data_IF_669548226299
#
_entry.id   IF_669548226299
#
_cell.length_a   1.000
_cell.length_b   1.000
_cell.length_c   1.000
_cell.angle_alpha   90.00
_cell.angle_beta   90.00
_cell.angle_gamma   90.00
#
_symmetry.space_group_name_H-M   'P 1'
#
loop_
_entity.id
_entity.type
_entity.pdbx_description
1 polymer ?
#
# COMPACT_ATOMS: atom_id res chain seq x y z
N UNK A 1 -15.74 2.04 5.53
CA UNK A 1 -15.60 1.14 5.94
C UNK A 1 -17.04 0.66 6.13
N UNK A 2 -17.91 -0.37 6.24
CA UNK A 2 -19.06 -0.41 6.53
C UNK A 2 -19.27 -1.16 7.43
N UNK A 3 -20.39 -0.08 8.58
CA UNK A 3 -20.17 -0.32 9.68
C UNK A 3 -20.44 -1.75 10.28
N UNK A 4 -21.02 -2.52 9.49
CA UNK A 4 -21.44 -3.93 10.31
C UNK A 4 -19.96 -4.54 10.51
N UNK A 5 -19.33 -4.25 9.40
CA UNK A 5 -17.56 -5.07 9.31
C UNK A 5 -17.57 -4.89 10.70
N UNK A 6 -16.98 -3.13 10.82
CA UNK A 6 -16.52 -2.67 11.69
C UNK A 6 -16.87 -2.92 13.77
N UNK A 7 -18.16 -3.43 13.62
CA UNK A 7 -18.83 -3.78 14.54
C UNK A 7 -18.71 -5.36 15.08
N UNK A 8 -18.40 -5.84 13.73
CA UNK A 8 -18.15 -7.56 13.92
C UNK A 8 -16.79 -7.59 14.45
N UNK A 9 -15.76 -7.14 13.60
CA UNK A 9 -14.54 -7.05 14.37
C UNK A 9 -13.85 -6.55 15.40
N UNK A 10 -14.72 -5.70 16.09
CA UNK A 10 -14.26 -5.47 17.37
C UNK A 10 -14.96 -6.27 18.75
N UNK A 11 -16.55 -6.97 18.46
CA UNK A 11 -16.56 -8.02 18.73
C UNK A 11 -15.90 -9.26 19.00
N UNK A 12 -15.76 -10.00 17.62
CA UNK A 12 -15.27 -11.05 17.62
C UNK A 12 -13.05 -10.99 17.59
N UNK A 13 -12.48 -10.07 17.34
CA UNK A 13 -11.23 -10.05 17.45
C UNK A 13 -10.72 -10.16 18.65
N UNK A 14 -10.88 -10.08 19.72
CA UNK A 14 -10.49 -10.53 21.21
C UNK A 14 -10.48 -11.86 21.19
N UNK A 15 -11.81 -12.12 20.86
CA UNK A 15 -12.23 -13.69 20.77
C UNK A 15 -11.32 -14.66 20.11
N UNK A 16 -10.79 -14.21 18.92
CA UNK A 16 -9.51 -14.69 18.36
C UNK A 16 -8.52 -14.41 18.58
N UNK A 17 -8.06 -13.28 19.25
CA UNK A 17 -6.56 -12.89 19.86
C UNK A 17 -6.56 -14.46 20.82
N UNK A 18 -7.39 -14.26 22.10
CA UNK A 18 -7.41 -15.37 23.10
C UNK A 18 -7.48 -17.20 22.27
N UNK A 19 -7.96 -17.25 21.47
CA UNK A 19 -7.83 -18.28 20.43
C UNK A 19 -7.08 -18.51 19.35
N UNK A 20 -6.52 -17.52 19.41
CA UNK A 20 -5.68 -17.91 18.37
C UNK A 20 -3.80 -17.17 18.26
N UNK A 21 -3.68 -17.03 19.65
CA UNK A 21 -2.39 -16.14 19.85
C UNK A 21 -0.86 -16.49 19.10
N UNK A 22 -0.96 -17.55 18.50
CA UNK A 22 0.17 -17.15 17.69
C UNK A 22 -0.13 -16.65 16.22
N UNK A 23 -1.53 -16.57 15.79
CA UNK A 23 -1.63 -16.08 14.43
C UNK A 23 -1.17 -14.29 14.17
N UNK A 24 -0.70 -13.88 13.39
CA UNK A 24 -0.62 -12.20 13.62
C UNK A 24 -2.29 -11.47 13.34
N UNK A 25 -1.95 -10.36 13.50
CA UNK A 25 -2.95 -9.64 13.64
C UNK A 25 -4.13 -9.60 12.44
N UNK A 26 -3.50 -9.86 10.80
CA UNK A 26 -4.35 -9.75 10.07
C UNK A 26 -4.67 -11.56 9.58
N UNK A 27 -4.14 -12.17 9.65
CA UNK A 27 -4.60 -13.19 9.86
C UNK A 27 -6.04 -13.13 10.63
N UNK A 28 -6.40 -13.31 11.43
CA UNK A 28 -6.95 -12.88 12.79
C UNK A 28 -8.21 -12.04 12.07
N UNK A 29 -7.98 -10.81 11.10
CA UNK A 29 -9.12 -10.08 10.68
C UNK A 29 -9.60 -10.86 9.69
N UNK A 30 -8.92 -11.59 8.67
CA UNK A 30 -9.02 -12.20 7.91
C UNK A 30 -10.13 -13.60 7.95
N UNK A 31 -10.26 -13.61 9.11
CA UNK A 31 -11.41 -14.90 9.88
C UNK A 31 -12.98 -14.21 10.05
N UNK A 32 -12.50 -13.11 10.36
CA UNK A 32 -13.77 -12.39 11.26
C UNK A 32 -14.27 -11.51 9.70
N UNK A 33 -13.40 -11.73 8.47
CA UNK A 33 -13.93 -11.03 7.11
C UNK A 33 -14.40 -12.49 6.38
N UNK A 34 -14.20 -13.00 6.47
CA UNK A 34 -14.71 -15.09 6.38
C UNK A 34 -16.03 -14.79 7.09
N UNK A 35 -16.68 -14.68 8.57
CA UNK A 35 -17.06 -14.96 9.16
C UNK A 35 -18.51 -13.67 8.55
N UNK A 36 -17.44 -12.33 8.72
CA UNK A 36 -18.59 -11.45 7.41
C UNK A 36 -19.53 -11.82 6.07
N UNK A 37 -18.81 -12.61 5.04
CA UNK A 37 -19.05 -12.98 4.00
C UNK A 37 -20.12 -14.31 3.95
N UNK A 38 -20.24 -14.83 5.15
CA UNK A 38 -21.03 -16.07 5.34
C UNK A 38 -22.40 -15.52 5.71
N UNK A 39 -22.57 -14.58 6.34
CA UNK A 39 -24.18 -13.59 5.98
C UNK A 39 -23.77 -11.59 6.37
N UNK A 40 -23.57 -11.16 5.61
CA UNK A 40 -22.98 -9.80 5.64
C UNK A 40 -24.50 -8.97 5.63
N UNK A 41 -25.48 -9.94 5.87
CA UNK A 41 -27.17 -8.86 6.07
C UNK A 41 -26.80 -9.11 7.60
N UNK A 42 -26.64 -9.17 8.28
CA UNK A 42 -26.61 -9.84 9.91
C UNK A 42 -26.38 -8.22 10.70
N UNK A 43 -27.30 -8.25 10.64
CA UNK A 43 -27.62 -6.84 12.06
C UNK A 43 -26.88 -6.80 13.35
N UNK A 44 -25.31 -6.43 13.12
CA UNK A 44 -24.96 -7.00 13.97
C UNK A 44 -25.37 -5.64 15.78
N UNK A 45 -26.08 -5.96 16.38
CA UNK A 45 -26.67 -4.72 17.42
C UNK A 45 -25.35 -5.15 18.30
N UNK A 46 -24.32 -4.48 18.36
CA UNK A 46 -23.49 -3.78 19.24
C UNK A 46 -23.91 -2.54 19.61
N UNK A 47 -23.64 -1.94 20.40
CA UNK A 47 -24.35 -0.89 20.94
C UNK A 47 -22.30 -0.10 21.13
N UNK A 48 -21.97 -0.03 20.28
CA UNK A 48 -20.60 0.65 20.37
C UNK A 48 -20.63 2.14 19.91
N UNK A 49 -20.31 3.16 20.48
CA UNK A 49 -19.55 4.61 20.66
C UNK A 49 -18.74 4.58 19.59
N UNK A 50 -18.56 5.25 18.25
CA UNK A 50 -17.43 4.95 17.58
C UNK A 50 -16.03 5.80 18.24
N UNK A 51 -16.14 5.85 19.47
CA UNK A 51 -14.91 6.36 20.23
C UNK A 51 -14.25 5.15 20.74
N UNK A 52 -14.95 3.65 20.93
CA UNK A 52 -14.69 2.73 22.06
C UNK A 52 -13.80 1.70 20.69
N UNK A 53 -13.91 2.55 19.64
CA UNK A 53 -13.20 1.34 18.64
C UNK A 53 -11.67 0.84 18.91
N UNK A 54 -11.66 -0.44 19.58
CA UNK A 54 -10.04 -0.60 20.28
C UNK A 54 -9.30 -0.85 18.87
N UNK A 55 -7.69 -0.19 19.00
CA UNK A 55 -7.01 -0.22 17.84
C UNK A 55 -5.79 -1.19 18.23
N UNK A 56 -6.33 -1.76 16.95
CA UNK A 56 -5.75 -3.89 17.27
C UNK A 56 -4.52 -3.19 16.38
N UNK A 57 -4.01 -1.53 15.59
CA UNK A 57 -2.88 -1.78 14.75
C UNK A 57 -1.73 -2.19 15.55
N UNK A 58 -1.29 -2.29 16.63
CA UNK A 58 -0.52 -2.39 17.83
C UNK A 58 -0.06 -4.16 17.52
N UNK A 59 -1.25 -4.81 17.87
CA UNK A 59 -0.75 -6.13 17.58
C UNK A 59 0.26 -6.62 16.14
N UNK A 60 1.18 -7.65 16.75
CA UNK A 60 2.52 -7.93 15.65
C UNK A 60 1.75 -8.40 14.73
N UNK A 61 2.25 -8.53 13.38
CA UNK A 61 1.37 -9.43 12.27
C UNK A 61 3.20 -10.02 11.27
N UNK A 62 3.13 -11.05 11.66
CA UNK A 62 4.39 -11.75 10.65
C UNK A 62 4.84 -11.07 9.62
N UNK A 63 4.02 -10.31 8.82
CA UNK A 63 4.70 -9.54 7.50
C UNK A 63 4.68 -8.04 7.87
N UNK A 64 4.92 -7.93 9.26
CA UNK A 64 4.83 -6.32 9.46
C UNK A 64 6.30 -5.64 9.32
N UNK A 65 7.06 -6.43 9.05
CA UNK A 65 8.33 -5.92 8.50
C UNK A 65 8.62 -5.10 6.75
N UNK A 66 7.72 -5.87 6.14
CA UNK A 66 7.30 -5.21 5.02
C UNK A 66 6.29 -4.44 4.41
N UNK A 67 5.55 -3.34 5.62
CA UNK A 67 4.76 -2.61 5.38
C UNK A 67 4.91 -1.34 6.57
N UNK A 68 5.72 -1.76 7.76
CA UNK A 68 5.55 -0.37 9.00
C UNK A 68 6.76 0.12 8.86
N UNK A 69 7.94 -0.08 8.51
CA UNK A 69 8.99 0.14 8.30
C UNK A 69 9.68 0.89 7.82
N UNK A 70 9.07 2.45 7.79
CA UNK A 70 9.70 3.51 6.44
C UNK A 70 9.07 4.12 6.49
N UNK A 71 9.57 5.11 5.66
CA UNK A 71 8.84 6.68 5.18
C UNK A 71 8.46 6.03 3.82
N UNK A 72 8.31 5.13 2.84
CA UNK A 72 8.40 5.05 1.93
C UNK A 72 6.75 4.41 1.19
N UNK A 73 6.35 4.49 0.41
CA UNK A 73 4.80 5.13 -0.28
C UNK A 73 4.15 3.19 -0.63
N UNK A 74 5.00 2.94 -1.60
CA UNK A 74 4.59 1.48 -1.64
C UNK A 74 5.72 0.77 -1.78
N UNK A 75 5.25 -0.92 -1.85
CA UNK A 75 6.34 -1.79 -1.94
C UNK A 75 6.92 -2.71 -2.81
N UNK A 76 7.42 -3.07 -3.67
CA UNK A 76 7.77 -4.03 -5.00
C UNK A 76 7.99 -5.14 -4.06
N UNK A 77 7.14 -6.27 -4.36
CA UNK A 77 7.38 -7.57 -4.19
C UNK A 77 7.79 -8.46 -5.14
N UNK A 78 8.93 -9.27 -4.78
CA UNK A 78 9.14 -10.78 -5.61
C UNK A 78 8.55 -11.90 -5.46
N UNK A 79 7.98 -12.12 -6.25
CA UNK A 79 7.33 -13.56 -6.71
C UNK A 79 7.28 -14.88 -7.20
N UNK A 80 8.44 -14.23 -7.90
CA UNK A 80 8.67 -14.98 -9.54
C UNK A 80 10.18 -15.27 -9.02
N UNK A 81 11.16 -16.38 -8.91
CA UNK A 81 12.49 -16.80 -8.24
C UNK A 81 12.96 -17.34 -9.31
N UNK A 82 12.43 -17.60 -11.39
CA UNK A 82 13.37 -18.18 -12.03
C UNK A 82 14.81 -17.20 -12.39
N UNK A 83 14.74 -16.02 -12.52
CA UNK A 83 15.95 -15.48 -12.85
C UNK A 83 16.24 -14.53 -12.02
N UNK A 84 17.03 -14.02 -11.22
CA UNK A 84 17.76 -13.66 -10.17
C UNK A 84 18.64 -12.31 -10.99
N UNK A 85 18.73 -12.70 -11.97
CA UNK A 85 19.98 -11.34 -13.18
C UNK A 85 18.99 -10.21 -13.25
N UNK A 86 17.86 -10.94 -14.01
CA UNK A 86 16.74 -10.31 -14.68
C UNK A 86 15.95 -9.31 -13.29
N UNK A 87 15.55 -10.14 -12.40
CA UNK A 87 15.61 -9.33 -10.80
C UNK A 87 16.51 -8.41 -10.44
N UNK A 88 17.64 -8.60 -10.37
CA UNK A 88 18.66 -7.34 -9.97
C UNK A 88 18.66 -6.08 -10.82
N UNK A 89 18.92 -6.85 -12.29
CA UNK A 89 18.60 -5.15 -13.19
C UNK A 89 17.46 -4.68 -12.93
N UNK A 90 16.44 -5.08 -12.63
CA UNK A 90 15.43 -4.30 -12.10
C UNK A 90 15.25 -3.83 -11.38
N UNK A 91 15.74 -4.06 -10.05
CA UNK A 91 16.20 -3.11 -8.82
C UNK A 91 17.25 -2.33 -9.34
N UNK A 92 18.50 -2.29 -9.85
CA UNK A 92 18.79 -1.64 -10.20
C UNK A 92 18.76 -0.44 -10.92
N UNK A 93 17.58 -0.85 -11.71
CA UNK A 93 17.07 0.59 -13.17
C UNK A 93 15.82 0.86 -12.10
N UNK A 94 15.10 0.45 -10.62
CA UNK A 94 14.52 0.85 -10.07
C UNK A 94 14.80 2.18 -9.32
N UNK A 95 16.04 1.48 -8.77
CA UNK A 95 16.57 2.60 -7.99
C UNK A 95 17.15 3.52 -8.62
N UNK A 96 18.20 3.79 -9.42
CA UNK A 96 18.52 4.86 -10.40
C UNK A 96 17.39 5.70 -10.84
N UNK A 97 16.61 5.23 -11.42
CA UNK A 97 15.09 6.02 -11.64
C UNK A 97 14.37 6.99 -10.31
N UNK A 98 14.64 5.99 -9.72
CA UNK A 98 13.59 6.58 -7.57
C UNK A 98 14.74 7.59 -7.65
N UNK A 99 16.17 7.75 -7.48
CA UNK A 99 17.16 8.25 -7.13
C UNK A 99 17.05 9.60 -8.28
N UNK A 100 17.19 9.52 -9.34
CA UNK A 100 17.11 10.76 -10.32
C UNK A 100 15.83 11.32 -9.85
N UNK A 101 14.75 10.92 -9.68
CA UNK A 101 13.07 11.57 -9.24
C UNK A 101 13.19 12.67 -8.05
N UNK A 102 13.65 11.77 -7.33
CA UNK A 102 14.11 12.62 -5.38
C UNK A 102 15.63 13.50 -5.91
N UNK A 103 16.48 13.54 -6.86
CA UNK A 103 17.25 14.34 -6.72
C UNK A 103 16.46 16.03 -7.97
N UNK A 104 15.78 15.55 -8.97
CA UNK A 104 15.10 16.12 -9.23
C UNK A 104 13.91 17.23 -8.17
N UNK A 105 13.46 16.67 -7.31
CA UNK A 105 12.62 17.44 -6.19
C UNK A 105 13.82 18.19 -4.92
N UNK A 106 14.65 18.14 -5.04
CA UNK A 106 16.04 18.77 -3.97
C UNK A 106 15.81 20.33 -4.05
N UNK A 107 15.70 21.03 -3.48
CA UNK A 107 15.59 22.49 -3.60
C UNK A 107 17.05 22.57 -4.44
N UNK A 108 16.96 23.84 -5.71
CA UNK A 108 18.36 24.05 -5.60
C UNK A 108 19.48 24.65 -5.08
N UNK A 109 20.33 24.18 -4.37
CA UNK A 109 21.37 24.45 -3.66
C UNK A 109 21.37 26.13 -3.94
N UNK A 110 20.85 27.61 -3.12
CA UNK A 110 21.34 28.57 -3.60
C UNK A 110 23.06 28.88 -3.68
N UNK A 111 23.40 28.94 -5.11
CA UNK A 111 24.68 28.85 -5.48
C UNK A 111 25.39 30.15 -4.92
N UNK A 112 26.80 29.62 -3.91
CA UNK A 112 27.47 30.41 -3.63
C UNK A 112 27.87 31.63 -4.52
N UNK A 113 27.50 32.87 -3.53
CA UNK A 113 27.26 34.04 -4.66
C UNK A 113 28.59 34.85 -4.77
N UNK A 114 29.10 34.50 -6.00
CA UNK A 114 30.82 35.00 -6.33
C UNK A 114 31.46 35.91 -4.94
N UNK A 115 32.23 35.43 -4.40
CA UNK A 115 32.92 36.49 -3.39
C UNK A 115 33.56 37.08 -4.35
N UNK A 116 33.19 38.41 -4.25
CA UNK A 116 33.64 39.83 -4.68
C UNK A 116 34.54 40.65 -3.07
N UNK A 117 35.90 39.86 -2.90
CA UNK A 117 36.70 41.34 -2.21
C UNK A 117 37.67 41.77 -2.62
N UNK A 118 38.58 42.56 -2.69
CA UNK A 118 37.98 43.16 -1.45
C UNK A 118 38.12 44.78 -0.86
N UNK A 119 38.52 45.19 -0.14
CA UNK A 119 38.77 46.49 0.19
C UNK A 119 37.66 48.01 0.24
N UNK A 120 37.38 49.06 1.30
CA UNK A 120 38.72 49.86 2.08
C UNK A 120 37.77 49.93 2.98
N UNK A 121 38.18 50.56 4.33
CA UNK A 121 37.98 51.13 5.86
C UNK A 121 37.03 52.08 5.75
N UNK A 122 36.39 52.73 6.80
CA UNK A 122 36.36 53.48 7.79
C UNK A 122 35.27 53.27 9.01
N UNK A 123 36.02 53.94 10.17
CA UNK A 123 35.68 54.34 11.43
C UNK A 123 34.40 54.56 11.73
N UNK A 124 33.41 54.56 12.71
CA UNK A 124 33.62 54.60 14.10
C UNK A 124 32.19 54.26 14.90
N UNK A 125 32.17 54.40 15.98
CA UNK A 125 31.50 53.73 17.01
C UNK A 125 29.92 54.43 17.89
N UNK A 126 29.00 53.50 18.52
CA UNK A 126 28.46 54.27 19.54
C UNK A 126 27.56 52.95 20.00
N UNK A 127 27.55 52.58 21.54
CA UNK A 127 27.03 50.77 22.50
C UNK A 127 25.21 51.37 22.59
N UNK A 128 24.80 50.89 23.30
CA UNK A 128 25.03 49.41 23.94
C UNK A 128 23.73 48.45 23.74
N UNK A 129 23.32 46.85 24.16
CA UNK A 129 23.27 46.17 24.01
C UNK A 129 21.76 45.75 24.50
N UNK A 130 20.99 45.76 23.60
CA UNK A 130 19.00 45.36 24.03
C UNK A 130 18.85 44.38 23.42
N UNK A 131 18.30 43.09 24.58
CA UNK A 131 18.18 41.82 24.18
C UNK A 131 16.60 41.74 23.34
N UNK A 132 16.85 41.03 22.62
CA UNK A 132 15.37 39.81 21.77
C UNK A 132 16.24 38.98 21.46
N UNK A 133 15.51 37.95 22.60
CA UNK A 133 15.75 36.54 22.26
C UNK A 133 15.06 35.98 21.57
N UNK A 134 15.11 36.50 20.16
CA UNK A 134 13.96 35.68 19.08
C UNK A 134 14.60 34.55 19.36
N UNK A 135 14.13 33.55 19.91
CA UNK A 135 13.72 32.21 19.69
C UNK A 135 13.20 31.66 18.31
N UNK A 136 12.97 32.09 17.36
CA UNK A 136 12.07 31.49 16.14
C UNK A 136 12.37 30.59 16.22
N UNK A 137 12.56 29.50 16.58
CA UNK A 137 11.77 28.03 16.60
C UNK A 137 11.14 27.54 15.16
N UNK A 138 11.94 28.16 14.07
CA UNK A 138 11.22 27.85 13.13
C UNK A 138 11.51 26.25 12.81
N UNK A 139 10.83 25.20 13.38
CA UNK A 139 10.56 24.29 12.67
C UNK A 139 10.56 24.23 11.85
N UNK A 140 11.54 24.16 10.65
CA UNK A 140 11.74 23.73 9.24
C UNK A 140 11.79 22.11 9.28
N UNK A 141 10.70 21.94 9.85
CA UNK A 141 9.59 20.85 8.88
C UNK A 141 9.91 20.33 7.66
N UNK A 142 10.93 21.38 7.02
CA UNK A 142 10.92 21.83 5.52
C UNK A 142 10.83 19.93 5.02
N UNK A 143 10.22 19.57 4.49
CA UNK A 143 10.23 18.40 3.49
C UNK A 143 11.46 17.33 3.57
N UNK A 144 11.55 16.73 4.22
CA UNK A 144 12.59 15.34 4.40
C UNK A 144 11.89 14.89 3.07
N UNK A 145 12.63 14.82 2.29
CA UNK A 145 12.30 13.85 1.02
C UNK A 145 12.11 12.49 1.95
N UNK A 146 11.87 11.37 1.11
CA UNK A 146 11.73 10.19 1.83
C UNK A 146 13.05 9.40 1.17
N UNK A 147 13.83 8.80 2.09
CA UNK A 147 15.10 7.84 1.88
C UNK A 147 14.78 7.41 0.42
N UNK A 148 13.25 6.53 0.37
CA UNK A 148 13.19 5.79 -1.02
C UNK A 148 11.62 6.28 -1.16
N UNK A 149 10.95 6.00 -2.67
CA UNK A 149 9.70 5.88 -2.57
C UNK A 149 8.97 4.58 -2.83
N UNK A 150 9.77 3.76 -2.84
CA UNK A 150 9.38 2.11 -3.18
C UNK A 150 10.39 1.40 -2.64
N UNK A 151 9.41 0.71 -1.32
CA UNK A 151 10.51 -0.26 -0.50
C UNK A 151 10.61 -1.86 -1.86
N UNK A 152 11.75 -2.60 -1.29
CA UNK A 152 11.84 -3.52 -2.21
C UNK A 152 11.76 -5.12 -1.26
N UNK A 153 10.92 -6.06 -1.42
CA UNK A 153 11.08 -7.04 -0.55
C UNK A 153 11.53 -8.09 -1.47
N UNK A 154 12.68 -8.75 -0.89
CA UNK A 154 12.92 -10.37 -1.99
C UNK A 154 12.88 -11.59 -0.61
N UNK A 155 12.25 -12.20 -0.85
CA UNK A 155 11.84 -13.03 -0.10
C UNK A 155 13.10 -14.21 0.09
N UNK A 156 13.91 -13.69 -0.68
CA UNK A 156 15.29 -14.70 -0.74
C UNK A 156 16.08 -14.17 0.22
N UNK A 157 16.06 -13.11 0.65
CA UNK A 157 16.99 -12.59 1.63
C UNK A 157 16.83 -12.90 3.23
N UNK A 158 15.94 -13.26 3.13
CA UNK A 158 15.08 -13.78 4.50
C UNK A 158 15.72 -14.96 5.02
N UNK A 159 16.36 -15.08 6.58
CA UNK A 159 17.20 -15.90 7.10
C UNK A 159 15.77 -17.37 7.45
N UNK A 160 14.34 -17.10 7.08
CA UNK A 160 13.60 -18.46 6.82
C UNK A 160 13.52 -18.55 5.87
N UNK A 161 13.74 -19.84 5.59
CA UNK A 161 13.85 -20.79 4.34
C UNK A 161 12.26 -21.13 3.83
N UNK A 162 11.35 -21.12 4.59
CA UNK A 162 9.59 -21.33 4.18
C UNK A 162 9.22 -19.43 3.58
N UNK A 163 9.78 -18.59 3.32
CA UNK A 163 9.19 -17.16 3.22
C UNK A 163 9.56 -17.08 1.97
N UNK A 164 10.45 -17.64 1.17
CA UNK A 164 10.37 -18.18 -0.29
C UNK A 164 9.27 -18.35 -0.70
N UNK A 165 8.90 -20.01 0.06
CA UNK A 165 8.13 -20.84 -0.44
C UNK A 165 6.67 -20.11 -0.72
N UNK A 166 6.45 -19.14 0.61
CA UNK A 166 5.24 -18.31 0.98
C UNK A 166 4.85 -17.31 -0.16
N UNK A 167 5.98 -16.79 -0.37
CA UNK A 167 5.67 -15.44 -1.28
C UNK A 167 5.71 -16.36 -3.13
N UNK A 168 5.80 -17.67 -3.27
CA UNK A 168 6.00 -18.03 -4.58
C UNK A 168 4.56 -17.88 -5.42
N UNK A 169 4.61 -17.17 -6.52
CA UNK A 169 3.07 -17.58 -7.15
C UNK A 169 2.34 -16.89 -6.78
N UNK A 170 2.08 -16.17 -5.59
CA UNK A 170 0.94 -15.97 -4.60
C UNK A 170 0.39 -14.68 -5.93
N UNK A 171 -1.39 -14.70 -5.56
CA UNK A 171 -2.09 -14.02 -6.08
C UNK A 171 -2.14 -12.65 -5.99
N UNK A 172 -2.44 -11.41 -6.69
CA UNK A 172 -2.71 -10.52 -6.11
C UNK A 172 -3.14 -10.09 -4.80
N UNK A 173 -4.90 -11.22 -4.76
CA UNK A 173 -5.64 -11.30 -3.44
C UNK A 173 -4.63 -11.30 -2.55
N UNK A 174 -4.07 -12.68 -2.13
CA UNK A 174 -2.81 -12.98 -1.32
C UNK A 174 -2.26 -11.93 -0.89
N UNK A 175 -1.53 -10.99 -1.86
CA UNK A 175 -0.30 -10.18 -1.12
C UNK A 175 -1.10 -9.26 -0.58
N UNK A 176 -2.52 -8.86 -0.90
CA UNK A 176 -2.91 -7.85 -0.29
C UNK A 176 -3.68 -8.36 0.80
N UNK A 177 -4.06 -9.71 1.13
CA UNK A 177 -4.21 -10.17 2.40
C UNK A 177 -3.26 -10.35 3.85
N UNK A 178 -1.91 -11.00 2.82
CA UNK A 178 -0.73 -10.67 3.72
C UNK A 178 -0.07 -9.65 4.13
N UNK A 179 -0.37 -8.51 3.39
CA UNK A 179 0.44 -7.12 4.04
C UNK A 179 -0.70 -5.93 3.76
N UNK A 180 -2.18 -6.02 4.01
CA UNK A 180 -3.14 -4.73 3.91
C UNK A 180 -4.33 -4.96 4.87
N UNK A 181 -4.24 -4.38 5.64
CA UNK A 181 -5.42 -4.39 6.76
C UNK A 181 -6.99 -4.82 5.48
N UNK A 182 -7.89 -5.80 5.92
CA UNK A 182 -8.88 -6.07 4.93
C UNK A 182 -9.88 -5.48 5.83
N UNK A 183 -10.40 -4.73 4.86
CA UNK A 183 -12.08 -3.98 4.93
C UNK A 183 -13.23 -4.44 3.73
N UNK A 184 -14.47 -3.20 4.01
CA UNK A 184 -15.81 -3.54 3.81
C UNK A 184 -16.19 -2.03 3.29
N UNK A 185 -16.91 -2.59 2.07
CA UNK A 185 -17.65 -1.06 1.92
C UNK A 185 -18.41 -1.27 1.00
N UNK A 186 -19.69 0.10 0.69
CA UNK A 186 -20.42 -0.22 0.00
C UNK A 186 -20.22 -0.88 -1.57
N UNK A 187 -20.28 -1.21 -2.23
CA UNK A 187 -19.66 -1.69 -3.40
C UNK A 187 -20.14 -0.36 -4.92
N UNK A 188 -19.70 0.42 -5.56
CA UNK A 188 -19.43 1.03 -6.50
C UNK A 188 -21.28 1.64 -7.17
N UNK A 189 -21.29 2.24 -7.26
CA UNK A 189 -22.94 2.47 -7.95
C UNK A 189 -23.32 1.90 -10.08
N UNK A 190 -23.85 0.78 -10.06
CA UNK A 190 -24.18 0.68 -11.34
C UNK A 190 -24.46 1.56 -11.87
N UNK A 191 -23.71 2.16 -13.35
CA UNK A 191 -23.67 3.30 -14.08
C UNK A 191 -25.28 2.65 -14.79
N UNK A 192 -25.80 4.02 -15.52
CA UNK A 192 -26.91 4.37 -15.67
C UNK A 192 -27.74 3.42 -17.13
N UNK A 193 -28.34 2.60 -16.66
CA UNK A 193 -28.79 1.82 -18.20
C UNK A 193 -27.87 0.23 -18.13
N UNK A 194 -26.75 0.63 -16.97
CA UNK A 194 -25.94 -0.73 -16.80
C UNK A 194 -26.58 -2.32 -16.36
N UNK A 195 -26.33 -3.42 -16.25
CA UNK A 195 -26.82 -4.44 -15.42
C UNK A 195 -26.12 -4.61 -14.14
N UNK A 196 -26.13 -5.21 -13.65
CA UNK A 196 -25.73 -6.01 -12.08
C UNK A 196 -24.93 -7.62 -12.54
N UNK A 197 -23.66 -7.38 -12.50
CA UNK A 197 -22.85 -8.39 -12.58
C UNK A 197 -24.11 -9.81 -12.24
N UNK A 198 -24.38 -11.00 -13.27
CA UNK A 198 -24.61 -12.13 -12.82
C UNK A 198 -24.61 -12.97 -11.83
N UNK A 199 -22.76 -13.57 -11.35
CA UNK A 199 -22.50 -13.81 -10.69
C UNK A 199 -21.80 -13.22 -9.80
N UNK A 200 -22.71 -12.64 -8.32
CA UNK A 200 -21.73 -11.83 -7.52
C UNK A 200 -20.93 -12.18 -6.89
N UNK A 201 -19.83 -11.78 -6.81
CA UNK A 201 -18.17 -12.15 -6.08
C UNK A 201 -17.70 -10.90 -5.07
N UNK A 202 -17.91 -11.20 -3.89
CA UNK A 202 -17.53 -10.30 -2.70
C UNK A 202 -16.13 -9.55 -3.06
N UNK A 203 -15.00 -9.77 -4.07
CA UNK A 203 -14.26 -8.80 -4.76
C UNK A 203 -14.52 -7.39 -5.51
N UNK A 204 -15.85 -7.73 -6.35
CA UNK A 204 -16.53 -6.94 -7.38
C UNK A 204 -17.74 -6.29 -6.47
N UNK A 205 -18.67 -7.14 -6.49
CA UNK A 205 -19.95 -7.12 -5.29
C UNK A 205 -20.90 -7.80 -5.07
N UNK A 206 -20.66 -8.31 -3.71
CA UNK A 206 -21.71 -9.14 -3.22
C UNK A 206 -22.99 -8.88 -1.85
N UNK A 207 -24.22 -8.56 -2.19
CA UNK A 207 -24.80 -7.94 -1.36
C UNK A 207 -24.56 -6.49 -1.07
N UNK A 208 -24.33 -5.71 -2.23
CA UNK A 208 -24.44 -4.59 -2.50
C UNK A 208 -22.81 -3.82 -1.68
N UNK A 209 -22.09 -4.96 -1.56
CA UNK A 209 -20.62 -4.53 -0.52
C UNK A 209 -19.54 -5.17 -1.43
N UNK A 210 -18.38 -4.46 -1.27
CA UNK A 210 -17.13 -5.03 -1.85
C UNK A 210 -16.25 -4.98 -0.78
N UNK A 211 -15.86 -6.43 -0.82
CA UNK A 211 -13.93 -6.51 -0.21
C UNK A 211 -13.28 -5.56 -0.42
N UNK A 212 -12.45 -4.78 0.10
CA UNK A 212 -11.37 -3.98 0.28
C UNK A 212 -10.25 -4.02 0.94
N UNK A 213 -8.69 -3.21 0.68
CA UNK A 213 -7.87 -3.23 1.66
C UNK A 213 -7.34 -2.26 1.56
N UNK A 214 -6.72 -1.65 3.15
CA UNK A 214 -6.10 -0.47 3.32
C UNK A 214 -4.32 -0.66 3.89
N UNK A 215 -3.84 -0.21 3.16
CA UNK A 215 -2.35 -0.05 3.61
C UNK A 215 -1.39 0.60 2.67
N UNK A 216 -0.24 0.04 2.37
CA UNK A 216 0.48 -0.01 1.73
C UNK A 216 0.00 -0.09 -0.17
N UNK A 217 0.66 1.03 -1.23
CA UNK A 217 0.42 0.28 -2.40
C UNK A 217 1.86 -0.60 -2.72
N UNK A 218 0.87 -1.85 -3.44
CA UNK A 218 1.89 -2.98 -3.71
C UNK A 218 1.95 -3.18 -5.06
N UNK A 219 3.14 -3.18 -5.65
CA UNK A 219 3.53 -3.90 -6.44
C UNK A 219 4.06 -5.58 -6.68
N UNK A 220 4.36 -6.18 -7.60
CA UNK A 220 4.44 -6.91 -8.11
C UNK A 220 5.15 -7.09 -9.21
N UNK A 221 6.38 -7.98 -8.58
CA UNK A 221 7.69 -8.70 -9.50
C UNK A 221 7.19 -9.99 -10.19
N UNK A 222 6.32 -10.77 -11.08
CA UNK A 222 6.40 -11.72 -11.11
C UNK A 222 7.37 -12.44 -12.48
N UNK A 223 6.37 -13.47 -12.95
CA UNK A 223 7.32 -14.25 -13.89
C UNK A 223 7.25 -13.50 -15.24
N UNK A 224 6.88 -13.07 -15.44
CA UNK A 224 6.54 -11.91 -16.92
C UNK A 224 7.44 -10.41 -16.55
N UNK A 225 7.47 -9.82 -15.49
CA UNK A 225 8.54 -8.82 -15.03
C UNK A 225 9.78 -9.06 -15.30
N UNK A 226 10.49 -10.41 -15.77
CA UNK A 226 11.74 -11.06 -16.20
C UNK A 226 12.21 -10.54 -17.63
N UNK A 227 11.01 -10.12 -18.40
CA UNK A 227 11.15 -9.95 -19.99
C UNK A 227 10.55 -8.81 -20.30
N UNK A 228 9.24 -8.49 -19.67
CA UNK A 228 8.72 -7.04 -20.12
C UNK A 228 9.73 -5.73 -19.05
N UNK A 229 9.86 -5.96 -18.33
CA UNK A 229 10.99 -5.05 -17.36
C UNK A 229 9.19 -4.18 -16.75
N UNK A 230 8.30 -4.73 -16.55
CA UNK A 230 6.93 -4.24 -15.97
C UNK A 230 6.64 -5.05 -14.61
N UNK A 231 6.27 -4.44 -13.51
CA UNK A 231 5.72 -4.50 -12.59
C UNK A 231 4.27 -4.47 -12.27
N UNK A 232 3.39 -5.54 -11.76
CA UNK A 232 1.59 -5.39 -11.60
C UNK A 232 1.55 -4.03 -10.71
N UNK A 233 0.82 -3.14 -10.44
CA UNK A 233 0.28 -2.37 -9.65
C UNK A 233 -1.18 -3.03 -9.06
N UNK A 234 -1.32 -3.05 -7.78
CA UNK A 234 -2.09 -4.27 -7.36
C UNK A 234 -3.00 -3.13 -7.20
N UNK A 235 -4.71 -3.13 -6.84
CA UNK A 235 -5.66 -2.41 -7.06
C UNK A 235 -5.97 -3.14 -5.51
N UNK A 236 -6.06 -1.79 -4.71
CA UNK A 236 -6.91 -2.21 -3.22
C UNK A 236 -8.27 -2.21 -3.23
N UNK A 237 -9.49 -1.56 -4.02
CA UNK A 237 -10.28 -0.94 -4.13
C UNK A 237 -11.18 -0.55 -5.44
N UNK A 238 -11.96 -1.58 -5.48
CA UNK A 238 -12.70 -0.75 -7.36
C UNK A 238 -13.44 0.22 -7.34
N UNK A 239 -13.24 1.62 -7.57
CA UNK A 239 -13.66 2.40 -8.05
C UNK A 239 -14.90 3.08 -8.82
N UNK A 240 -14.71 1.97 -9.69
CA UNK A 240 -15.79 2.11 -10.69
C UNK A 240 -16.75 0.42 -10.96
N UNK A 241 -17.71 0.87 -11.45
CA UNK A 241 -18.24 -0.15 -10.73
C UNK A 241 -18.27 -1.82 -11.72
N UNK A 242 -17.64 -2.79 -11.48
CA UNK A 242 -17.69 -3.79 -12.63
C UNK A 242 -15.81 -4.23 -12.27
N UNK A 243 -15.21 -3.13 -11.47
CA UNK A 243 -13.54 -3.61 -10.86
C UNK A 243 -13.52 -3.94 -9.77
N UNK A 244 -12.59 -5.49 -10.18
CA UNK A 244 -13.03 -6.08 -8.80
C UNK A 244 -11.30 -5.82 -7.79
N UNK A 245 -11.70 -5.82 -6.82
CA UNK A 245 -10.49 -5.96 -5.87
C UNK A 245 -9.22 -7.05 -6.00
N UNK A 246 -7.91 -6.13 -6.06
CA UNK A 246 -6.73 -7.41 -7.07
C UNK A 246 -6.76 -7.37 -8.25
N UNK A 247 -7.56 -6.24 -9.09
CA UNK A 247 -7.51 -5.84 -9.98
C UNK A 247 -6.13 -5.59 -10.59
N UNK A 248 -5.06 -5.54 -11.48
CA UNK A 248 -4.03 -5.12 -11.54
C UNK A 248 -3.49 -4.68 -13.09
N UNK A 249 -2.84 -3.87 -13.23
CA UNK A 249 -1.99 -2.89 -14.12
C UNK A 249 -0.32 -3.12 -14.07
N UNK A 250 0.10 -3.11 -15.41
CA UNK A 250 1.35 -3.21 -15.44
C UNK A 250 1.93 -1.79 -15.93
N UNK A 251 3.15 -1.76 -15.17
CA UNK A 251 3.74 -0.38 -15.42
C UNK A 251 5.68 -0.55 -15.69
N UNK A 252 5.92 0.08 -16.51
CA UNK A 252 7.49 -0.28 -17.18
C UNK A 252 8.41 0.36 -15.43
N UNK A 253 9.48 -0.25 -15.07
CA UNK A 253 10.00 -0.05 -14.06
C UNK A 253 10.97 1.33 -13.84
N UNK A 254 11.22 1.87 -15.10
CA UNK A 254 11.22 3.16 -15.01
C UNK A 254 10.13 4.44 -15.23
N UNK A 255 8.92 4.03 -14.86
CA UNK A 255 7.79 4.94 -14.07
C UNK A 255 6.81 4.50 -12.52
N UNK A 256 7.51 3.53 -12.50
CA UNK A 256 7.34 2.54 -11.20
C UNK A 256 7.36 4.29 -9.74
N UNK A 257 8.59 4.72 -9.73
CA UNK A 257 8.80 5.43 -8.77
C UNK A 257 8.03 7.03 -9.07
N UNK A 258 7.78 7.22 -10.27
CA UNK A 258 6.47 8.74 -10.90
C UNK A 258 5.61 8.28 -10.42
N UNK A 259 5.05 7.30 -10.84
CA UNK A 259 3.74 6.49 -10.29
C UNK A 259 3.36 6.15 -8.67
N UNK A 260 4.35 6.09 -8.42
CA UNK A 260 3.86 5.49 -6.92
C UNK A 260 3.57 6.95 -6.53
N UNK A 261 4.87 8.09 -6.36
CA UNK A 261 4.64 9.27 -5.67
C UNK A 261 3.52 10.44 -6.05
N UNK A 262 3.26 10.07 -7.45
CA UNK A 262 1.90 10.77 -7.76
C UNK A 262 0.87 10.43 -7.65
N UNK A 263 0.51 9.04 -7.24
CA UNK A 263 -0.72 8.22 -5.98
C UNK A 263 -0.50 8.53 -4.81
N UNK A 264 0.63 8.84 -3.66
CA UNK A 264 0.72 9.18 -2.66
C UNK A 264 0.81 10.41 -2.33
N UNK A 265 1.36 11.17 -3.05
CA UNK A 265 1.60 13.00 -2.68
C UNK A 265 0.85 13.89 -3.57
N UNK A 266 0.25 13.12 -4.72
CA UNK A 266 -0.95 14.10 -5.53
C UNK A 266 -2.04 13.61 -5.41
N UNK A 267 -2.45 13.09 -5.25
CA UNK A 267 -3.95 12.20 -5.19
C UNK A 267 -3.85 11.30 -6.45
N UNK A 268 -3.23 11.45 -7.43
CA UNK A 268 -3.82 10.67 -8.46
C UNK A 268 -4.40 9.23 -8.30
N UNK A 269 -5.19 9.06 -8.94
CA UNK A 269 -6.19 7.39 -9.15
C UNK A 269 -5.63 7.23 -10.97
N UNK A 270 -5.44 5.31 -10.38
CA UNK A 270 -5.34 4.76 -11.60
C UNK A 270 -6.66 4.28 -11.77
N UNK A 271 -7.56 4.48 -12.65
CA UNK A 271 -8.58 4.15 -13.05
C UNK A 271 -8.42 2.24 -13.92
N UNK A 272 -9.24 1.79 -13.23
CA UNK A 272 -9.00 0.28 -14.13
C UNK A 272 -10.05 -0.10 -14.58
N UNK A 273 -11.34 0.88 -14.60
CA UNK A 273 -12.70 0.79 -15.06
C UNK A 273 -12.69 0.44 -17.03
N UNK A 274 -12.03 -0.29 -17.78
CA UNK A 274 -12.10 -0.94 -18.73
C UNK A 274 -12.34 -2.15 -19.60
N UNK A 275 -12.52 -2.14 -20.36
CA UNK A 275 -12.79 -3.73 -21.20
C UNK A 275 -11.52 -4.45 -21.80
N UNK A 276 -10.47 -3.96 -21.24
CA UNK A 276 -8.80 -4.19 -21.71
C UNK A 276 -7.93 -3.83 -20.86
N UNK A 277 -7.87 -3.59 -19.29
CA UNK A 277 -7.25 -2.69 -18.90
C UNK A 277 -6.19 -3.57 -17.48
N UNK A 278 -7.23 -4.16 -17.26
CA UNK A 278 -6.70 -5.70 -16.10
C UNK A 278 -5.91 -7.02 -16.85
N UNK A 279 -4.91 -7.46 -16.03
CA UNK A 279 -4.76 -8.73 -16.49
C UNK A 279 -6.15 -9.55 -15.53
N UNK A 280 -6.45 -10.06 -17.33
CA UNK A 280 -7.94 -11.13 -17.29
C UNK A 280 -7.49 -12.44 -16.48
N UNK A 281 -6.14 -13.04 -16.20
CA UNK A 281 -5.67 -14.62 -16.12
C UNK A 281 -5.59 -14.23 -14.30
N UNK A 282 -4.90 -12.64 -13.99
CA UNK A 282 -4.82 -12.77 -12.24
C UNK A 282 -6.15 -12.46 -11.80
N UNK A 283 -7.08 -11.79 -12.40
CA UNK A 283 -8.39 -11.41 -11.90
C UNK A 283 -9.24 -12.73 -11.67
N UNK A 284 -9.10 -13.58 -12.86
CA UNK A 284 -9.57 -15.14 -12.77
C UNK A 284 -8.94 -15.80 -11.33
N UNK A 285 -8.28 -15.71 -11.10
CA UNK A 285 -7.68 -16.49 -10.10
C UNK A 285 -7.64 -15.71 -8.51
N UNK A 286 -7.87 -14.68 -8.52
CA UNK A 286 -8.71 -13.75 -7.41
C UNK A 286 -10.00 -14.14 -7.47
N UNK A 287 -10.55 -14.17 -8.15
CA UNK A 287 -11.93 -14.28 -7.94
C UNK A 287 -12.31 -15.96 -7.24
N UNK A 288 -11.60 -16.52 -7.84
CA UNK A 288 -11.44 -18.17 -7.76
C UNK A 288 -10.95 -18.44 -6.23
N UNK A 289 -9.84 -17.76 -5.48
CA UNK A 289 -9.32 -17.75 -4.29
C UNK A 289 -10.34 -17.12 -3.76
N UNK A 290 -10.95 -16.15 -3.87
CA UNK A 290 -12.00 -15.09 -2.92
C UNK A 290 -13.25 -16.19 -2.46
N UNK A 291 -13.36 -16.96 -3.21
CA UNK A 291 -14.54 -17.98 -2.44
C UNK A 291 -13.70 -19.29 -1.57
N UNK A 292 -12.65 -19.77 -1.61
CA UNK A 292 -11.48 -20.18 -1.30
C UNK A 292 -10.39 -19.74 -0.59
N UNK A 293 -10.61 -19.58 0.73
CA UNK A 293 -9.37 -18.51 1.60
C UNK A 293 -8.41 -19.93 1.34
N UNK A 294 -7.11 -19.42 1.38
CA UNK A 294 -6.25 -20.25 1.79
C UNK A 294 -5.68 -21.14 3.43
N UNK A 295 -5.72 -22.29 3.91
CA UNK A 295 -5.64 -22.24 5.01
C UNK A 295 -4.42 -21.87 5.50
N UNK A 296 -3.66 -21.61 4.81
CA UNK A 296 -1.78 -21.12 5.03
C UNK A 296 -1.67 -19.60 5.29
N UNK A 297 -3.42 -18.65 4.82
CA UNK A 297 -3.25 -17.59 5.15
C UNK A 297 -3.61 -17.04 6.91
#
# INVERSE_FOLDING_TARGET
MADNFTKLLVDRYPVYRAQYPQHGRRWRQQRILQEFWENPTRVIDVSMDAADAEDFSEDPDPYDFAVTDGPEAGVLIRTDFSDDAAFQSFCTELKEVERELLDSMKPDEPMPAPTVGPSTASDTPSAPPQSAEDEDDSSDDEGVLPSAIVRIVDPSTDARPSFREVFRDITNLTALRMLNEPGVRPAPPVPHGGKRIAQPNRLIERARLQEVYSGMTIWIYDQKSNTDRCARLVNQQGDVYGTATGDSWRARVTHIPELQFNMTYMGMQINFGGEDRYDYAERKRNLDEADNIPASL
#
